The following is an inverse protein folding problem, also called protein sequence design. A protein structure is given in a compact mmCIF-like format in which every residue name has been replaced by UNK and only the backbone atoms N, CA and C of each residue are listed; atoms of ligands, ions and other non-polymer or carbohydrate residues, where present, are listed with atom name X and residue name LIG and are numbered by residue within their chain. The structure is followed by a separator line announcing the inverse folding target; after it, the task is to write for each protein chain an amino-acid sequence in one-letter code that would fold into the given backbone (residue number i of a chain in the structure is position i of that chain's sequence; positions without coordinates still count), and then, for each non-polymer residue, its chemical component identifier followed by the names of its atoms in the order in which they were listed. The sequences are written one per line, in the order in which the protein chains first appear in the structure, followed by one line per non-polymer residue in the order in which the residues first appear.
data_IF_586684153900
#
_entry.id   IF_586684153900
#
_cell.length_a   1.000
_cell.length_b   1.000
_cell.length_c   1.000
_cell.angle_alpha   90.00
_cell.angle_beta   90.00
_cell.angle_gamma   90.00
#
_symmetry.space_group_name_H-M   'P 1'
#
loop_
_entity.id
_entity.type
_entity.pdbx_description
1 polymer ?
#
# COMPACT_ATOMS: atom_id res chain seq x y z
N UNK A 1 5.88 14.10 4.85
CA UNK A 1 4.55 14.64 4.23
C UNK A 1 3.89 12.93 4.24
N UNK A 2 4.09 11.96 4.58
CA UNK A 2 3.34 10.79 4.69
C UNK A 2 2.40 10.88 6.09
N UNK A 3 3.06 10.66 7.14
CA UNK A 3 2.61 11.07 8.75
C UNK A 3 1.42 12.13 8.91
N UNK A 4 2.21 13.50 7.98
CA UNK A 4 1.21 14.64 8.18
C UNK A 4 -0.12 14.73 7.19
N UNK A 5 -0.17 13.94 6.10
CA UNK A 5 -1.29 13.54 5.74
C UNK A 5 -2.59 12.99 6.25
N UNK A 6 -1.72 11.75 6.95
CA UNK A 6 -2.80 10.58 7.68
C UNK A 6 -2.81 11.05 9.05
N UNK A 7 -2.48 12.20 9.40
CA UNK A 7 -2.43 12.29 10.99
C UNK A 7 -2.12 11.00 12.16
N UNK A 8 -1.17 10.07 11.15
CA UNK A 8 -1.04 9.18 12.11
C UNK A 8 -0.50 9.31 13.40
N UNK A 9 -0.68 9.22 14.42
CA UNK A 9 -0.07 8.81 15.72
C UNK A 9 0.63 7.87 15.55
N UNK A 10 1.63 7.05 16.99
CA UNK A 10 1.96 5.79 16.78
C UNK A 10 1.12 4.69 16.99
N UNK A 11 0.19 4.65 17.42
CA UNK A 11 -0.81 3.98 17.64
C UNK A 11 -1.84 3.55 16.45
N UNK A 12 -1.40 5.03 15.14
CA UNK A 12 -2.52 4.83 14.15
C UNK A 12 -1.49 3.73 13.21
N UNK A 13 -0.17 3.65 13.29
CA UNK A 13 0.97 3.16 12.55
C UNK A 13 1.07 1.43 12.51
N UNK A 14 0.01 0.72 14.17
CA UNK A 14 0.02 -0.91 13.88
C UNK A 14 -1.48 -0.73 12.92
N UNK A 15 -2.17 0.13 13.20
CA UNK A 15 -3.52 -0.39 12.12
C UNK A 15 -3.26 0.10 10.53
N UNK A 16 -2.24 0.94 10.32
CA UNK A 16 -1.91 1.02 8.90
C UNK A 16 -0.67 -0.15 8.85
N UNK A 17 0.19 -1.19 9.50
CA UNK A 17 0.43 -2.03 8.96
C UNK A 17 -1.02 -3.25 8.68
N UNK A 18 -1.43 -3.30 9.72
CA UNK A 18 -2.42 -4.50 9.36
C UNK A 18 -3.63 -4.44 8.28
N UNK A 19 -4.03 -2.76 7.74
CA UNK A 19 -4.58 -2.90 6.97
C UNK A 19 -3.72 -2.96 5.66
N UNK A 20 -2.27 -2.53 5.38
CA UNK A 20 -1.28 -3.12 4.44
C UNK A 20 -1.55 -4.58 4.43
N UNK A 21 -1.11 -5.34 5.24
CA UNK A 21 -1.32 -7.06 5.18
C UNK A 21 -2.14 -7.63 4.78
N UNK A 22 -3.76 -6.81 5.30
CA UNK A 22 -4.86 -7.40 4.63
C UNK A 22 -4.86 -7.05 3.34
N UNK A 23 -4.87 -5.75 2.77
CA UNK A 23 -5.14 -5.48 1.73
C UNK A 23 -4.11 -6.29 0.38
N UNK A 24 -2.76 -6.02 0.96
CA UNK A 24 -1.89 -7.45 0.08
C UNK A 24 -2.69 -8.68 0.19
N UNK A 25 -3.14 -9.38 1.04
CA UNK A 25 -3.99 -10.97 0.79
C UNK A 25 -5.17 -10.74 0.51
N UNK A 26 -6.20 -9.79 0.27
CA UNK A 26 -7.47 -9.38 -0.04
C UNK A 26 -7.84 -8.77 -1.31
N UNK A 27 -7.39 -7.70 -1.55
CA UNK A 27 -7.13 -6.76 -2.79
C UNK A 27 -6.46 -7.65 -3.84
N UNK A 28 -7.30 -7.01 -4.82
CA UNK A 28 -6.58 -7.07 -6.22
C UNK A 28 -5.38 -6.84 -6.22
N UNK A 29 -4.63 -6.74 -7.03
CA UNK A 29 -2.77 -6.18 -7.13
C UNK A 29 -2.99 -5.96 -8.68
N UNK A 30 -2.18 -4.98 -8.97
CA UNK A 30 -1.80 -4.22 -10.62
C UNK A 30 -0.28 -4.25 -10.64
N UNK A 31 -0.19 -5.71 -11.33
CA UNK A 31 1.27 -5.49 -12.00
C UNK A 31 1.36 -4.34 -12.43
N UNK A 32 2.93 -3.80 -11.91
CA UNK A 32 3.31 -2.29 -12.28
C UNK A 32 4.82 -2.70 -13.07
N UNK A 33 5.85 -3.52 -12.96
CA UNK A 33 6.88 -3.74 -13.34
C UNK A 33 7.50 -4.76 -13.31
N UNK A 34 7.89 -6.02 -14.07
CA UNK A 34 8.85 -6.89 -13.79
C UNK A 34 10.21 -6.94 -14.74
N UNK A 35 10.89 -7.19 -13.75
CA UNK A 35 12.72 -7.11 -14.00
C UNK A 35 13.51 -8.04 -13.81
N UNK A 36 15.00 -8.04 -14.01
CA UNK A 36 15.98 -9.13 -13.18
C UNK A 36 15.72 -8.93 -11.52
N UNK A 37 15.12 -8.13 -10.80
CA UNK A 37 15.27 -8.30 -9.71
C UNK A 37 13.83 -8.75 -8.92
N UNK A 38 12.62 -8.75 -9.52
CA UNK A 38 11.57 -9.60 -9.47
C UNK A 38 10.42 -8.62 -9.84
N UNK A 39 9.11 -8.85 -9.64
CA UNK A 39 7.78 -8.38 -9.60
C UNK A 39 7.71 -7.16 -8.52
N UNK A 40 7.04 -6.20 -9.52
CA UNK A 40 6.36 -4.88 -8.68
C UNK A 40 4.70 -5.61 -9.05
N UNK A 41 4.50 -5.07 -7.86
CA UNK A 41 2.69 -4.61 -7.78
C UNK A 41 2.18 -3.22 -6.79
N UNK A 42 1.12 -3.16 -7.46
CA UNK A 42 0.60 -1.85 -6.37
C UNK A 42 -0.54 -2.74 -5.78
N UNK A 43 -1.01 -2.09 -5.10
CA UNK A 43 -2.87 -2.34 -4.27
C UNK A 43 -3.07 -0.93 -3.85
N UNK A 44 -4.24 -1.10 -4.10
CA UNK A 44 -5.25 0.57 -3.83
C UNK A 44 -6.01 -0.09 -2.84
N UNK A 45 -5.91 0.37 -2.06
CA UNK A 45 -7.46 0.18 -0.56
C UNK A 45 -7.78 1.58 -0.06
N UNK A 46 -9.06 1.54 0.65
CA UNK A 46 -9.53 2.53 1.62
C UNK A 46 -8.51 2.19 2.79
N UNK A 47 -8.02 3.50 3.27
CA UNK A 47 -7.91 3.10 5.00
C UNK A 47 -8.64 3.85 5.73
N UNK A 48 -9.38 3.09 6.39
CA UNK A 48 -10.13 4.06 7.78
C UNK A 48 -9.48 4.10 8.75
N UNK A 49 -9.34 5.61 8.87
CA UNK A 49 -8.44 6.16 10.26
C UNK A 49 -9.65 7.00 11.11
N UNK A 50 -9.46 7.37 12.22
CA UNK A 50 -10.12 8.51 13.34
C UNK A 50 -10.56 9.52 12.52
N UNK A 51 -9.81 10.19 11.39
CA UNK A 51 -10.58 11.37 10.88
C UNK A 51 -11.19 11.16 9.57
N UNK A 52 -11.60 9.69 9.07
CA UNK A 52 -12.32 9.51 8.02
C UNK A 52 -11.20 8.35 7.41
N UNK A 53 -12.35 8.33 6.12
CA UNK A 53 -11.73 7.35 4.95
C UNK A 53 -10.64 8.24 3.58
N UNK A 54 -10.00 7.34 3.47
CA UNK A 54 -8.66 8.10 2.71
C UNK A 54 -8.33 6.82 1.52
N UNK A 55 -7.74 7.38 0.46
CA UNK A 55 -7.45 5.81 -0.40
C UNK A 55 -6.10 6.17 -0.39
N UNK A 56 -5.43 4.61 -0.29
CA UNK A 56 -3.78 4.62 0.13
C UNK A 56 -3.35 3.83 -1.24
N UNK A 57 -2.16 3.87 -2.07
CA UNK A 57 -1.59 2.92 -3.02
C UNK A 57 -0.04 2.84 -2.14
N UNK A 58 -0.19 1.01 -2.22
CA UNK A 58 1.08 -0.08 -1.87
C UNK A 58 1.76 -0.40 -3.17
N UNK A 59 3.04 -0.18 -2.28
CA UNK A 59 4.16 -0.85 -3.81
C UNK A 59 4.39 -1.59 -2.99
N UNK A 60 4.68 -2.91 -3.56
CA UNK A 60 5.08 -4.21 -3.26
C UNK A 60 6.09 -5.04 -4.23
N UNK A 61 7.35 -5.64 -3.87
CA UNK A 61 8.12 -6.33 -5.28
C UNK A 61 8.10 -8.07 -4.11
N UNK A 62 7.77 -8.71 -5.15
CA UNK A 62 8.36 -10.29 -4.90
C UNK A 62 9.77 -10.76 -5.60
N UNK A 63 10.57 -10.81 -4.86
CA UNK A 63 12.37 -10.49 -5.65
C UNK A 63 11.98 -12.13 -6.29
N UNK A 64 13.03 -11.95 -7.80
CA UNK A 64 13.18 -12.75 -8.43
C UNK A 64 14.18 -14.53 -7.56
N UNK A 65 12.90 -15.14 -8.11
CA UNK A 65 13.69 -16.49 -7.16
C UNK A 65 12.70 -16.22 -5.27
N UNK A 66 12.24 -15.37 -5.09
CA UNK A 66 11.19 -15.69 -3.74
C UNK A 66 9.74 -15.57 -4.23
N UNK A 67 8.94 -16.05 -3.25
CA UNK A 67 7.46 -15.92 -3.24
C UNK A 67 7.38 -15.07 -1.86
N UNK A 68 7.97 -14.54 -1.58
CA UNK A 68 7.11 -13.55 0.17
C UNK A 68 7.43 -12.09 -0.69
N UNK A 69 6.67 -11.08 -0.68
CA UNK A 69 6.05 -9.82 -1.13
C UNK A 69 6.67 -9.17 0.24
N UNK A 70 7.44 -7.83 -0.67
CA UNK A 70 7.99 -6.96 0.80
C UNK A 70 7.18 -5.79 0.22
N UNK A 71 7.16 -4.75 1.22
CA UNK A 71 6.69 -3.18 0.83
C UNK A 71 7.92 -2.48 0.44
N UNK A 72 7.60 -2.11 -0.62
CA UNK A 72 8.88 -0.69 -0.80
C UNK A 72 8.39 0.62 -0.87
N UNK A 73 7.02 1.06 -0.91
CA UNK A 73 6.36 2.04 -0.72
C UNK A 73 5.14 2.05 -0.43
N UNK A 74 4.44 3.02 0.16
CA UNK A 74 3.26 3.58 0.78
C UNK A 74 2.73 5.20 0.77
N UNK A 75 1.84 5.70 0.48
CA UNK A 75 1.64 6.92 0.21
C UNK A 75 -0.16 7.38 -0.22
N UNK A 76 -0.54 8.31 0.55
CA UNK A 76 -2.19 8.71 -0.15
C UNK A 76 -2.15 8.82 -1.35
N UNK A 77 -3.45 8.67 -1.19
CA UNK A 77 -3.79 9.26 -3.21
C UNK A 77 -4.57 10.24 -2.74
N UNK A 78 -4.29 11.82 -3.28
CA UNK A 78 -5.27 12.36 -3.04
C UNK A 78 -6.49 13.37 -3.91
N UNK A 79 -6.54 12.26 -5.20
CA UNK A 79 -7.63 12.19 -5.99
C UNK A 79 -7.70 10.80 -7.19
N UNK A 80 -8.65 9.73 -6.86
CA UNK A 80 -8.74 8.72 -7.95
C UNK A 80 -9.18 9.86 -9.66
N UNK A 81 -7.77 9.72 -10.37
CA UNK A 81 -8.49 9.76 -11.48
C UNK A 81 -8.91 9.00 -12.27
N UNK A 82 -10.10 9.21 -12.29
CA UNK A 82 -11.33 8.08 -13.41
C UNK A 82 -10.22 8.03 -14.54
N UNK A 83 -9.83 7.41 -15.22
CA UNK A 83 -9.44 7.13 -16.54
C UNK A 83 -10.38 6.47 -17.06
#
# INVERSE_FOLDING_TARGET
MFASKLALSQAESAVLLQELLRAAREQDCMLAERDEFGTRYTVDFVLATSKGKTWVRSGWIVKAGEDVPRLTTCYVMLRKRVV
#
